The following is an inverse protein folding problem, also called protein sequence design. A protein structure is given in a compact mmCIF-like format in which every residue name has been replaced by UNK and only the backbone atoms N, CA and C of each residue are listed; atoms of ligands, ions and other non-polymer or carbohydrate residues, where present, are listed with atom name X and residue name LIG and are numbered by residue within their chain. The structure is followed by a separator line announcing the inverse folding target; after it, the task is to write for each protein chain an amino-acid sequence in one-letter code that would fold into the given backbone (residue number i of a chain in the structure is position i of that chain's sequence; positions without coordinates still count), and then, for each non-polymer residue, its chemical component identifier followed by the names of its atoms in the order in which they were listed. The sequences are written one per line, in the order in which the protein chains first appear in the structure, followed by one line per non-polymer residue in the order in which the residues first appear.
data_IF_555468501571
#
_entry.id   IF_555468501571
#
_cell.length_a   1.000
_cell.length_b   1.000
_cell.length_c   1.000
_cell.angle_alpha   90.00
_cell.angle_beta   90.00
_cell.angle_gamma   90.00
#
_symmetry.space_group_name_H-M   'P 1'
#
loop_
_entity.id
_entity.type
_entity.pdbx_description
1 polymer ?
#
# COMPACT_ATOMS: atom_id res chain seq x y z
N UNK A 1 -8.38 -10.56 -19.28
CA UNK A 1 -9.71 -10.57 -19.21
C UNK A 1 -10.17 -9.51 -18.12
N UNK A 2 -11.06 -9.06 -17.56
CA UNK A 2 -11.06 -7.71 -16.82
C UNK A 2 -12.30 -7.85 -15.98
N UNK A 3 -12.35 -7.21 -14.53
CA UNK A 3 -13.12 -7.53 -13.60
C UNK A 3 -13.59 -5.97 -13.05
N UNK A 4 -14.24 -5.83 -12.93
CA UNK A 4 -14.91 -4.06 -12.03
C UNK A 4 -15.44 -4.63 -10.70
N UNK A 5 -14.79 -4.39 -9.36
CA UNK A 5 -15.17 -5.07 -7.95
C UNK A 5 -14.66 -3.60 -6.96
N UNK A 6 -14.84 -3.83 -5.68
CA UNK A 6 -13.95 -3.59 -4.63
C UNK A 6 -13.08 -4.00 -4.02
N UNK A 7 -12.38 -3.31 -3.55
CA UNK A 7 -10.86 -3.98 -2.75
C UNK A 7 -10.90 -3.95 -1.56
N UNK A 8 -11.23 -5.46 -1.35
CA UNK A 8 -11.94 -5.86 0.28
C UNK A 8 -10.38 -6.05 1.54
N UNK A 9 -9.54 -6.26 0.74
CA UNK A 9 -7.77 -6.55 1.08
C UNK A 9 -6.50 -6.10 0.56
N UNK A 10 -5.82 -5.69 1.07
CA UNK A 10 -4.75 -5.66 0.65
C UNK A 10 -3.18 -6.10 1.25
N UNK A 11 -2.95 -7.37 0.81
CA UNK A 11 -1.45 -8.08 1.57
C UNK A 11 -0.38 -7.25 1.43
N UNK A 12 0.62 -7.40 2.31
CA UNK A 12 2.19 -6.95 1.89
C UNK A 12 2.49 -7.62 0.86
N UNK A 13 3.42 -7.13 0.23
CA UNK A 13 4.52 -7.87 -0.84
C UNK A 13 4.94 -9.00 -0.26
N UNK A 14 4.96 -10.01 -1.16
CA UNK A 14 6.00 -11.20 -0.31
C UNK A 14 7.13 -11.40 -1.52
N UNK A 15 7.98 -11.80 -1.04
CA UNK A 15 9.54 -12.19 -1.51
C UNK A 15 9.45 -13.74 -2.04
N UNK A 16 9.76 -14.30 -2.78
CA UNK A 16 9.94 -15.82 -2.30
C UNK A 16 11.32 -15.92 -3.35
N UNK A 17 12.32 -16.43 -2.81
CA UNK A 17 13.68 -16.82 -3.25
C UNK A 17 14.03 -18.57 -3.77
N UNK A 18 14.63 -18.36 -4.73
CA UNK A 18 14.47 -19.91 -5.62
C UNK A 18 16.35 -20.49 -5.60
N UNK A 19 16.19 -21.81 -5.62
CA UNK A 19 17.31 -22.38 -5.42
C UNK A 19 18.39 -22.13 -6.35
N UNK A 20 17.65 -21.50 -7.79
CA UNK A 20 19.36 -21.25 -8.40
C UNK A 20 19.30 -19.36 -8.24
N UNK A 21 19.73 -18.89 -6.80
CA UNK A 21 19.44 -17.38 -6.66
C UNK A 21 18.52 -16.42 -6.91
N UNK A 22 17.63 -16.73 -7.81
CA UNK A 22 16.41 -15.58 -8.41
C UNK A 22 15.70 -15.71 -7.14
N UNK A 23 15.08 -14.14 -7.58
CA UNK A 23 13.78 -13.41 -6.45
C UNK A 23 12.84 -13.13 -7.07
N UNK A 24 11.71 -13.65 -6.80
CA UNK A 24 10.24 -12.94 -7.26
C UNK A 24 9.10 -12.78 -6.38
N UNK A 25 9.01 -11.69 -6.70
CA UNK A 25 8.09 -10.63 -5.46
C UNK A 25 6.62 -10.59 -6.17
N UNK A 26 5.59 -10.81 -5.26
CA UNK A 26 4.01 -10.59 -5.81
C UNK A 26 3.52 -9.97 -4.80
N UNK A 27 2.10 -9.57 -4.87
CA UNK A 27 1.57 -8.97 -4.12
C UNK A 27 -0.09 -9.25 -4.37
N UNK A 28 -0.82 -9.82 -3.05
CA UNK A 28 -1.95 -10.15 -3.41
C UNK A 28 -3.11 -9.13 -2.54
N UNK A 29 -4.04 -9.46 -3.85
CA UNK A 29 -5.48 -8.32 -2.97
C UNK A 29 -6.21 -8.96 -3.52
N UNK A 30 -7.56 -9.04 -2.54
CA UNK A 30 -8.84 -9.75 -2.62
C UNK A 30 -9.70 -8.47 -3.04
N UNK A 31 -10.25 -9.28 -4.19
CA UNK A 31 -11.65 -8.11 -4.75
C UNK A 31 -12.64 -8.64 -4.41
N UNK A 32 -13.67 -7.92 -3.86
CA UNK A 32 -15.11 -8.22 -3.18
C UNK A 32 -15.59 -7.92 -4.94
N UNK A 33 -16.33 -9.15 -5.09
CA UNK A 33 -17.52 -9.91 -6.53
C UNK A 33 -18.59 -10.17 -6.13
N UNK A 34 -18.85 -10.18 -4.76
CA UNK A 34 -20.21 -10.19 -4.29
C UNK A 34 -21.76 -9.38 -4.74
N UNK A 35 -22.78 -10.37 -4.95
CA UNK A 35 -23.76 -9.81 -5.51
C UNK A 35 -25.19 -10.30 -4.77
N UNK A 36 -25.94 -9.02 -4.77
CA UNK A 36 -27.32 -9.19 -3.55
C UNK A 36 -28.07 -9.60 -4.73
N UNK A 37 -28.82 -10.91 -3.96
CA UNK A 37 -30.16 -10.89 -4.61
C UNK A 37 -31.21 -10.42 -4.19
N UNK A 38 -32.22 -9.43 -5.15
CA UNK A 38 -33.28 -8.95 -4.52
C UNK A 38 -34.35 -9.89 -4.15
N UNK A 39 -34.35 -10.83 -5.11
CA UNK A 39 -35.63 -11.85 -4.97
C UNK A 39 -35.35 -12.51 -3.54
N UNK A 40 -34.55 -12.60 -3.10
CA UNK A 40 -34.21 -14.09 -1.88
C UNK A 40 -33.96 -12.65 -0.70
N UNK A 41 -33.06 -11.71 -0.50
CA UNK A 41 -32.67 -10.55 0.27
C UNK A 41 -31.14 -11.16 0.79
N UNK A 42 -30.57 -12.52 -0.11
CA UNK A 42 -29.52 -13.02 0.57
C UNK A 42 -27.95 -12.15 -0.20
N UNK A 43 -27.23 -12.25 0.43
CA UNK A 43 -26.02 -11.78 -0.11
C UNK A 43 -25.02 -12.42 -0.73
N UNK A 44 -24.32 -12.88 -1.52
CA UNK A 44 -23.47 -14.28 -1.77
C UNK A 44 -22.19 -13.93 -2.47
N UNK A 45 -21.15 -14.04 -1.05
CA UNK A 45 -20.04 -13.53 -1.08
C UNK A 45 -19.33 -14.33 -2.23
N UNK A 46 -18.52 -13.32 -3.25
CA UNK A 46 -17.57 -13.60 -4.38
C UNK A 46 -16.09 -13.35 -3.96
N UNK A 47 -15.50 -13.51 -3.11
CA UNK A 47 -13.90 -13.13 -3.01
C UNK A 47 -12.92 -13.44 -3.74
N UNK A 48 -12.35 -12.93 -4.85
CA UNK A 48 -11.30 -13.30 -5.90
C UNK A 48 -9.86 -12.92 -5.15
N UNK A 49 -9.24 -13.92 -5.37
CA UNK A 49 -7.48 -13.32 -5.11
C UNK A 49 -7.20 -13.20 -6.41
N UNK A 50 -6.30 -11.75 -6.70
CA UNK A 50 -5.99 -11.51 -7.75
C UNK A 50 -4.12 -11.04 -7.17
N UNK A 51 -2.91 -11.30 -8.03
CA UNK A 51 -1.92 -11.46 -7.56
C UNK A 51 -1.18 -9.94 -9.01
N UNK A 52 -0.47 -9.31 -8.42
CA UNK A 52 0.49 -8.52 -8.63
C UNK A 52 1.81 -9.15 -8.75
N UNK A 53 2.50 -9.25 -10.01
CA UNK A 53 4.12 -9.79 -10.05
C UNK A 53 4.76 -8.17 -9.65
N UNK A 54 6.15 -8.45 -9.48
CA UNK A 54 7.10 -7.47 -9.43
C UNK A 54 6.75 -6.54 -10.03
N UNK A 55 6.89 -6.52 -11.64
CA UNK A 55 6.45 -5.25 -12.41
C UNK A 55 5.67 -4.75 -12.48
N UNK A 56 4.83 -4.84 -11.77
CA UNK A 56 3.18 -4.14 -12.08
C UNK A 56 2.54 -4.05 -10.41
N UNK A 57 3.59 -4.28 -8.93
CA UNK A 57 3.86 -3.63 -7.84
C UNK A 57 3.40 -2.60 -7.61
N UNK A 58 4.31 -1.36 -8.69
CA UNK A 58 4.23 0.26 -8.50
C UNK A 58 2.41 0.78 -8.91
N UNK A 59 1.49 -0.23 -9.44
CA UNK A 59 0.26 0.08 -9.56
C UNK A 59 -0.46 -0.22 -8.65
N UNK A 60 -0.18 -0.86 -7.59
CA UNK A 60 -0.91 -0.76 -6.33
C UNK A 60 -0.79 0.48 -4.85
N UNK A 61 0.69 0.71 -5.67
CA UNK A 61 0.85 1.86 -4.39
C UNK A 61 -0.56 3.39 -4.22
N UNK A 62 -1.09 3.75 -5.03
CA UNK A 62 -2.27 4.13 -5.41
C UNK A 62 -3.65 3.74 -4.75
N UNK A 63 -3.65 2.64 -4.34
CA UNK A 63 -4.73 1.52 -4.56
C UNK A 63 -5.14 1.26 -2.79
N UNK A 64 -6.11 1.91 -1.93
CA UNK A 64 -6.43 1.25 -0.72
C UNK A 64 -7.96 0.65 -0.78
N UNK A 65 -7.83 0.02 0.41
CA UNK A 65 -8.79 -1.26 0.54
C UNK A 65 -10.79 0.03 0.45
N UNK A 66 -11.23 -0.39 0.24
CA UNK A 66 -12.81 0.06 -0.15
C UNK A 66 -12.72 0.90 -1.16
N UNK A 67 -11.51 0.72 -2.26
CA UNK A 67 -11.27 1.72 -3.65
C UNK A 67 -12.36 0.66 -4.30
N UNK A 68 -13.66 1.27 -5.30
CA UNK A 68 -13.77 0.52 -6.72
C UNK A 68 -12.05 0.69 -7.83
N UNK A 69 -12.20 -0.33 -8.38
CA UNK A 69 -11.08 -0.69 -8.89
C UNK A 69 -11.74 -1.53 -10.73
N UNK A 70 -11.13 -1.33 -11.53
CA UNK A 70 -10.88 -1.97 -12.77
C UNK A 70 -9.80 -2.79 -12.64
N UNK A 71 -9.37 -4.11 -12.62
CA UNK A 71 -8.74 -5.03 -12.94
C UNK A 71 -8.59 -5.89 -14.14
N UNK A 72 -7.23 -5.59 -14.79
CA UNK A 72 -7.28 -6.13 -15.87
C UNK A 72 -6.06 -7.61 -15.79
N UNK A 73 -6.58 -9.40 -15.85
CA UNK A 73 -5.66 -9.91 -15.70
C UNK A 73 -5.89 -11.07 -16.49
N UNK A 74 -4.85 -12.11 -16.45
CA UNK A 74 -4.97 -13.56 -17.57
C UNK A 74 -4.86 -14.83 -16.14
N UNK A 75 -5.38 -15.38 -16.71
CA UNK A 75 -5.75 -16.79 -15.84
C UNK A 75 -4.52 -17.79 -16.05
N UNK A 76 -3.71 -18.51 -15.16
CA UNK A 76 -2.97 -19.39 -15.28
C UNK A 76 -3.57 -20.63 -14.51
N UNK A 77 -4.01 -21.78 -15.22
CA UNK A 77 -3.83 -22.84 -14.70
C UNK A 77 -2.09 -23.64 -14.30
N UNK A 78 -2.37 -24.40 -13.26
CA UNK A 78 -1.02 -25.87 -13.34
C UNK A 78 -1.81 -26.92 -12.86
N UNK A 79 -1.64 -27.91 -13.55
CA UNK A 79 -2.23 -29.06 -12.83
C UNK A 79 -0.91 -29.49 -11.46
N UNK A 80 -1.14 -30.16 -10.69
CA UNK A 80 -0.08 -30.98 -9.47
C UNK A 80 -0.58 -32.11 -8.74
N UNK A 81 0.27 -33.03 -7.89
CA UNK A 81 -0.25 -34.15 -8.23
C UNK A 81 -0.22 -34.30 -6.24
N UNK A 82 -0.98 -34.51 -5.61
CA UNK A 82 -1.31 -34.86 -3.80
C UNK A 82 -1.71 -35.83 -3.69
N UNK A 83 -1.06 -36.89 -2.95
CA UNK A 83 -1.69 -37.47 -1.67
C UNK A 83 -3.25 -37.41 -1.19
N UNK A 84 -4.06 -38.19 -1.45
CA UNK A 84 -5.21 -38.27 -0.49
C UNK A 84 -5.04 -38.68 1.13
N UNK A 85 -5.25 -37.10 1.64
CA UNK A 85 -5.13 -37.77 3.36
C UNK A 85 -6.09 -38.72 3.39
N UNK A 86 -7.40 -39.18 2.83
CA UNK A 86 -8.41 -39.98 3.62
C UNK A 86 -7.18 -41.85 3.94
N UNK A 87 -6.45 -42.02 2.55
CA UNK A 87 -5.87 -43.45 2.64
C UNK A 87 -4.02 -43.21 2.76
N UNK A 88 -3.57 -42.04 2.57
CA UNK A 88 -2.02 -41.59 2.64
C UNK A 88 -1.36 -42.41 1.66
N UNK A 89 -2.24 -42.60 0.53
CA UNK A 89 -1.28 -43.64 -0.50
C UNK A 89 -1.96 -43.48 -2.05
N UNK A 90 -3.22 -43.28 -2.04
CA UNK A 90 -3.37 -42.96 -3.20
C UNK A 90 -2.93 -41.70 -3.80
N UNK A 91 -2.27 -41.58 -5.07
CA UNK A 91 -1.93 -39.93 -5.96
C UNK A 91 -3.26 -39.90 -6.22
N UNK A 92 -3.33 -38.23 -6.45
CA UNK A 92 -4.70 -37.38 -7.05
C UNK A 92 -4.36 -36.56 -7.78
N UNK A 93 -4.47 -36.36 -8.85
CA UNK A 93 -4.42 -34.93 -9.98
C UNK A 93 -5.44 -33.60 -9.31
N UNK A 94 -4.72 -32.61 -9.16
CA UNK A 94 -5.47 -31.47 -8.96
C UNK A 94 -5.26 -30.49 -9.72
N UNK A 95 -6.04 -29.18 -10.21
CA UNK A 95 -5.71 -28.17 -10.76
C UNK A 95 -5.72 -26.72 -10.11
N UNK A 96 -4.47 -26.20 -9.92
CA UNK A 96 -4.79 -24.67 -9.14
C UNK A 96 -4.46 -23.83 -10.54
N UNK A 97 -5.80 -22.88 -9.90
CA UNK A 97 -6.40 -21.81 -11.21
C UNK A 97 -5.72 -20.10 -10.03
N UNK A 98 -5.06 -19.27 -11.15
CA UNK A 98 -4.48 -18.26 -10.35
C UNK A 98 -4.64 -17.03 -11.46
N UNK A 99 -4.91 -16.04 -11.05
CA UNK A 99 -5.19 -14.94 -11.74
C UNK A 99 -3.86 -13.71 -11.52
N UNK A 100 -3.27 -13.54 -12.19
CA UNK A 100 -2.22 -12.06 -12.49
C UNK A 100 -2.86 -11.38 -13.02
N UNK A 101 -2.13 -10.53 -12.74
CA UNK A 101 -3.06 -9.07 -13.27
C UNK A 101 -2.11 -8.42 -13.68
N UNK A 102 -2.01 -7.21 -14.71
CA UNK A 102 -1.28 -6.83 -15.17
C UNK A 102 -1.42 -5.10 -15.46
N UNK A 103 -2.88 -4.73 -15.27
CA UNK A 103 -2.89 -3.41 -14.97
C UNK A 103 -4.18 -3.36 -14.14
N UNK A 104 -4.85 -2.26 -13.42
CA UNK A 104 -5.55 -1.74 -12.24
C UNK A 104 -6.18 -0.31 -12.39
N UNK A 105 -7.17 -0.34 -13.12
CA UNK A 105 -7.56 1.70 -12.90
C UNK A 105 -8.64 1.81 -11.53
N UNK A 106 -8.40 2.91 -10.95
CA UNK A 106 -9.01 3.37 -9.79
C UNK A 106 -10.27 3.70 -10.57
N UNK A 107 -11.51 3.46 -10.20
CA UNK A 107 -12.97 4.21 -10.96
C UNK A 107 -13.27 5.13 -9.66
N UNK A 108 -13.26 4.71 -8.16
CA UNK A 108 -14.03 5.55 -7.58
C UNK A 108 -12.87 5.25 -6.21
N UNK A 109 -12.25 6.14 -5.34
CA UNK A 109 -11.63 6.24 -4.12
C UNK A 109 -12.02 5.78 -3.02
N UNK A 110 -11.92 4.91 -1.90
CA UNK A 110 -12.88 4.85 -0.86
C UNK A 110 -13.56 6.00 -0.02
N UNK A 111 -14.74 6.20 0.61
CA UNK A 111 -14.96 7.63 1.00
C UNK A 111 -13.95 7.96 2.38
N UNK A 112 -13.15 7.03 2.67
CA UNK A 112 -11.93 7.22 3.78
C UNK A 112 -11.12 8.14 3.73
N UNK A 113 -10.42 8.10 2.12
CA UNK A 113 -9.61 8.85 1.60
C UNK A 113 -10.48 10.12 1.15
N UNK A 114 -11.16 10.11 0.57
CA UNK A 114 -12.00 11.74 0.67
C UNK A 114 -11.86 12.24 1.32
N UNK A 115 -12.26 11.92 2.63
CA UNK A 115 -12.83 12.29 4.26
C UNK A 115 -11.53 13.05 4.64
N UNK A 116 -10.26 12.84 4.16
CA UNK A 116 -8.72 12.94 5.05
C UNK A 116 -8.64 14.12 4.18
N UNK A 117 -8.84 14.29 3.08
CA UNK A 117 -8.12 15.30 1.48
C UNK A 117 -9.27 16.58 1.77
N UNK A 118 -10.27 16.68 2.19
CA UNK A 118 -11.32 17.35 2.31
C UNK A 118 -10.75 18.14 3.64
N UNK A 119 -11.04 17.43 4.61
CA UNK A 119 -10.20 17.74 5.67
C UNK A 119 -8.67 18.68 6.45
N UNK A 120 -8.06 18.32 5.43
CA UNK A 120 -6.74 19.50 5.17
C UNK A 120 -6.75 21.05 5.28
N UNK A 121 -6.62 21.81 5.83
CA UNK A 121 -7.28 22.78 6.10
C UNK A 121 -6.14 23.52 4.64
N UNK A 122 -6.60 24.10 3.90
CA UNK A 122 -6.28 24.71 2.58
C UNK A 122 -5.45 25.98 3.53
N UNK A 123 -4.31 25.76 3.66
CA UNK A 123 -2.98 26.89 3.95
C UNK A 123 -2.90 28.05 3.48
N UNK A 124 -3.64 28.97 4.09
CA UNK A 124 -3.57 30.67 3.58
C UNK A 124 -2.66 30.74 2.49
N UNK A 125 -3.03 30.68 1.42
CA UNK A 125 -2.05 31.67 0.57
C UNK A 125 -1.99 32.99 1.05
N UNK A 126 -0.57 33.04 1.50
CA UNK A 126 -0.30 34.55 1.73
C UNK A 126 -0.62 35.07 0.48
N UNK A 127 -0.94 36.49 0.86
CA UNK A 127 -0.98 37.00 -0.34
C UNK A 127 0.34 37.67 -0.62
N UNK A 128 0.80 37.61 -2.23
CA UNK A 128 1.91 38.26 -2.48
C UNK A 128 1.95 39.78 -2.15
N UNK A 129 3.05 39.77 -0.94
CA UNK A 129 3.00 41.57 -0.87
C UNK A 129 4.06 42.11 -2.29
N UNK A 130 3.54 43.13 -2.98
CA UNK A 130 4.60 43.70 -4.41
C UNK A 130 5.52 44.36 -3.39
N UNK A 131 6.90 44.53 -4.07
CA UNK A 131 8.08 44.74 -3.60
C UNK A 131 7.76 46.33 -3.14
N UNK A 132 7.95 46.65 -1.64
CA UNK A 132 8.10 47.93 -1.07
C UNK A 132 8.99 48.27 -0.28
N UNK A 133 9.98 49.33 -0.94
CA UNK A 133 10.57 50.30 -0.20
C UNK A 133 11.85 49.93 0.64
N UNK A 134 12.81 49.63 0.65
CA UNK A 134 13.84 49.98 1.64
C UNK A 134 13.50 50.40 3.03
N UNK A 135 14.07 49.20 4.26
CA UNK A 135 13.48 49.23 5.13
C UNK A 135 15.08 50.14 5.84
N UNK A 136 14.45 51.36 6.72
CA UNK A 136 15.92 52.40 7.54
C UNK A 136 16.95 50.95 8.24
N UNK A 137 17.95 51.72 8.68
CA UNK A 137 19.18 50.85 8.92
C UNK A 137 19.29 50.37 9.90
N UNK A 138 18.48 50.56 10.50
CA UNK A 138 17.85 50.54 12.46
C UNK A 138 17.65 49.05 12.59
N UNK A 139 16.37 49.22 11.68
CA UNK A 139 15.98 47.57 11.95
C UNK A 139 16.27 46.40 11.24
N UNK A 140 17.65 46.24 10.46
CA UNK A 140 18.68 45.12 10.05
C UNK A 140 19.41 44.78 10.94
N UNK A 141 19.44 45.88 12.15
CA UNK A 141 20.78 45.50 13.36
C UNK A 141 19.87 44.34 13.98
N UNK A 142 18.76 44.06 14.72
CA UNK A 142 17.78 43.63 15.12
C UNK A 142 17.41 42.05 14.82
N UNK A 143 17.39 42.13 13.22
CA UNK A 143 17.17 40.87 12.36
C UNK A 143 18.64 40.23 13.24
N UNK A 144 19.50 40.63 12.97
CA UNK A 144 20.90 39.85 12.71
C UNK A 144 21.20 39.28 13.94
N UNK A 145 20.82 39.70 15.27
CA UNK A 145 20.76 39.51 16.73
C UNK A 145 20.00 38.35 16.71
N UNK A 146 19.02 37.93 16.00
CA UNK A 146 17.63 37.03 16.12
C UNK A 146 18.41 35.76 15.69
N UNK A 147 19.04 35.82 14.68
CA UNK A 147 19.54 34.79 13.92
C UNK A 147 20.52 33.99 14.86
N UNK A 148 21.77 35.01 15.29
CA UNK A 148 22.68 34.27 16.28
C UNK A 148 22.32 33.40 17.24
N UNK A 149 21.04 33.64 18.09
CA UNK A 149 20.57 33.23 19.68
C UNK A 149 20.03 32.11 19.03
N UNK A 150 19.54 31.35 18.25
CA UNK A 150 19.09 30.37 17.25
C UNK A 150 20.20 29.45 17.50
N UNK A 151 21.05 29.47 17.26
CA UNK A 151 22.34 28.90 16.37
C UNK A 151 23.00 28.22 18.28
N UNK A 152 22.97 28.57 19.15
CA UNK A 152 23.65 28.11 20.39
C UNK A 152 22.62 27.21 21.52
N UNK A 153 21.34 26.74 20.69
CA UNK A 153 20.81 25.74 21.82
C UNK A 153 20.52 24.51 20.94
N UNK A 154 21.23 23.86 20.35
CA UNK A 154 21.66 22.28 20.03
C UNK A 154 22.54 21.89 21.46
N UNK A 155 21.36 21.27 22.93
CA UNK A 155 22.30 20.11 23.34
C UNK A 155 22.84 19.06 22.59
N UNK A 156 23.81 18.72 23.15
CA UNK A 156 23.95 16.69 22.37
C UNK A 156 23.42 15.88 23.26
N UNK A 157 22.25 15.25 22.29
CA UNK A 157 21.96 13.76 22.95
C UNK A 157 22.57 12.76 23.13
N UNK A 158 22.11 12.12 24.23
CA UNK A 158 22.76 11.04 24.93
C UNK A 158 22.83 10.00 23.98
N UNK A 159 24.45 9.46 23.82
CA UNK A 159 24.52 7.86 22.98
C UNK A 159 24.18 6.92 24.05
N UNK A 160 22.93 5.78 23.89
CA UNK A 160 23.31 5.10 23.96
C UNK A 160 23.52 3.93 24.32
N UNK A 161 24.59 3.15 24.51
CA UNK A 161 25.37 2.18 24.25
C UNK A 161 24.47 0.91 25.03
N UNK A 162 24.17 0.36 23.54
CA UNK A 162 23.62 -1.23 24.37
C UNK A 162 24.46 -2.25 24.06
N UNK A 163 25.43 -2.66 25.20
CA UNK A 163 26.23 -3.39 25.65
C UNK A 163 25.55 -3.95 26.81
N UNK A 164 25.21 -4.64 26.88
CA UNK A 164 24.49 -5.87 27.96
C UNK A 164 23.74 -6.47 27.77
N UNK A 165 23.74 -7.73 26.92
CA UNK A 165 22.25 -8.83 27.00
C UNK A 165 23.13 -10.31 27.30
N UNK A 166 22.67 -11.11 28.76
CA UNK A 166 23.33 -12.31 28.83
C UNK A 166 22.50 -12.68 28.68
N UNK A 167 22.13 -14.28 27.79
CA UNK A 167 21.61 -15.29 28.17
C UNK A 167 22.23 -16.53 27.29
N UNK A 168 23.11 -16.93 28.27
CA UNK A 168 23.20 -18.18 28.44
C UNK A 168 22.08 -19.04 29.00
N UNK A 169 21.50 -20.20 28.75
CA UNK A 169 21.20 -21.39 28.97
C UNK A 169 20.27 -22.02 28.42
#
# INVERSE_FOLDING_TARGET
MNITATVKRIYPPETFAFEDGRTYTQQLIILDCGEYNRSTGDYYENDIPVYFGERNLNLLAAITEGAKVEVHFGLRGRAYTYTDKKDNVTQREGYSLKANAYDIKVLEQSQLVQAVQQSMPQQPQAPMQAPTAALPPQQQAMLANATARSAQQQAPQPQYNNDHLPFQQ
#
